data_IF_235286513990
#
_entry.id   IF_235286513990
#
_cell.length_a   1.000
_cell.length_b   1.000
_cell.length_c   1.000
_cell.angle_alpha   90.00
_cell.angle_beta   90.00
_cell.angle_gamma   90.00
#
_symmetry.space_group_name_H-M   'P 1'
#
loop_
_entity.id
_entity.type
_entity.pdbx_description
1 polymer ?
#
# COMPACT_ATOMS: atom_id res chain seq x y z
N UNK A 1 -2.62 -22.40 -7.28
CA UNK A 1 -2.80 -21.58 -6.44
C UNK A 1 -1.09 -20.87 -6.75
N UNK A 2 -0.94 -19.55 -7.20
CA UNK A 2 0.21 -19.02 -7.29
C UNK A 2 0.77 -18.52 -6.00
N UNK A 3 1.58 -19.05 -5.44
CA UNK A 3 2.72 -18.64 -4.13
C UNK A 3 3.99 -17.67 -4.34
N UNK A 4 3.14 -16.90 -3.58
CA UNK A 4 3.85 -15.61 -3.34
C UNK A 4 5.20 -16.17 -2.33
N UNK A 5 6.78 -16.21 -2.62
CA UNK A 5 7.62 -16.17 -1.76
C UNK A 5 8.39 -14.99 -1.51
N UNK A 6 8.76 -14.60 -0.40
CA UNK A 6 9.45 -13.62 0.01
C UNK A 6 9.92 -13.53 1.44
N UNK A 7 11.40 -12.86 1.54
CA UNK A 7 11.60 -12.57 2.96
C UNK A 7 13.05 -11.53 3.12
N UNK A 8 13.37 -11.65 3.93
CA UNK A 8 15.01 -10.91 4.47
C UNK A 8 16.12 -10.89 3.45
N UNK A 9 16.06 -10.33 3.17
CA UNK A 9 17.43 -10.76 1.87
C UNK A 9 19.31 -10.39 2.56
N UNK A 10 18.77 -10.64 3.95
CA UNK A 10 19.82 -10.61 4.95
C UNK A 10 19.94 -11.13 6.11
N UNK A 11 21.05 -11.04 6.69
CA UNK A 11 21.81 -12.27 7.98
C UNK A 11 21.28 -11.78 9.20
N UNK A 12 20.77 -12.21 10.08
CA UNK A 12 20.82 -11.14 11.42
C UNK A 12 21.91 -11.22 12.66
N UNK A 13 22.95 -11.81 11.80
CA UNK A 13 23.98 -11.54 12.63
C UNK A 13 25.13 -12.54 11.88
N UNK A 14 26.18 -13.14 12.26
CA UNK A 14 26.84 -14.35 11.49
C UNK A 14 26.20 -15.44 11.45
N UNK A 15 26.30 -16.18 9.63
CA UNK A 15 25.61 -17.21 9.62
C UNK A 15 26.98 -18.54 9.17
N UNK A 16 26.50 -19.29 9.39
CA UNK A 16 27.55 -20.77 8.31
C UNK A 16 26.70 -20.48 7.16
N UNK A 17 26.14 -20.07 6.58
CA UNK A 17 25.54 -20.51 5.12
C UNK A 17 26.18 -19.16 4.30
N UNK A 18 27.42 -19.68 3.75
CA UNK A 18 28.29 -18.63 2.95
C UNK A 18 27.36 -18.09 1.46
N UNK A 19 26.54 -18.90 1.18
CA UNK A 19 25.79 -18.70 -0.07
C UNK A 19 24.40 -18.06 0.30
N UNK A 20 24.14 -17.62 1.40
CA UNK A 20 22.63 -16.87 2.01
C UNK A 20 22.02 -16.04 0.71
N UNK A 21 20.57 -15.63 0.60
CA UNK A 21 19.49 -14.85 -0.67
C UNK A 21 20.36 -13.64 0.11
N UNK A 22 20.99 -13.23 -0.22
CA UNK A 22 21.09 -11.43 -0.57
C UNK A 22 20.66 -10.73 -2.33
N UNK A 23 20.44 -9.80 -1.42
CA UNK A 23 19.95 -8.59 -2.43
C UNK A 23 20.79 -8.36 -3.62
N UNK A 24 21.94 -8.51 -3.56
CA UNK A 24 23.21 -9.00 -4.44
C UNK A 24 22.82 -10.27 -5.27
N UNK A 25 21.71 -11.52 -5.06
CA UNK A 25 21.78 -12.45 -5.81
C UNK A 25 20.42 -12.46 -6.42
N UNK A 26 19.45 -11.18 -6.13
CA UNK A 26 18.10 -11.20 -6.57
C UNK A 26 18.32 -11.90 -7.99
N UNK A 27 19.03 -11.29 -8.92
CA UNK A 27 18.87 -11.76 -10.28
C UNK A 27 19.39 -12.80 -10.85
N UNK A 28 19.31 -14.15 -9.24
CA UNK A 28 19.78 -15.38 -9.75
C UNK A 28 18.62 -15.97 -9.30
N UNK A 29 17.45 -15.52 -8.53
CA UNK A 29 16.53 -16.24 -8.35
C UNK A 29 14.82 -16.10 -9.48
N UNK A 30 14.64 -16.95 -8.79
CA UNK A 30 13.28 -16.55 -9.64
C UNK A 30 12.15 -15.08 -9.42
N UNK A 31 11.84 -14.86 -10.45
CA UNK A 31 11.07 -13.44 -10.26
C UNK A 31 9.81 -13.63 -9.05
N UNK A 32 9.31 -14.73 -8.80
CA UNK A 32 8.43 -15.16 -7.77
C UNK A 32 8.70 -14.99 -6.57
N UNK A 33 10.21 -14.46 -6.44
CA UNK A 33 10.50 -14.32 -4.74
C UNK A 33 11.24 -13.11 -4.38
N UNK A 34 10.68 -12.62 -3.68
CA UNK A 34 9.99 -11.03 -3.50
C UNK A 34 11.42 -10.90 -2.33
N UNK A 35 11.80 -9.72 -2.55
CA UNK A 35 12.97 -9.58 -1.39
C UNK A 35 12.29 -8.10 -0.40
N UNK A 36 12.49 -7.86 0.40
CA UNK A 36 12.49 -6.18 1.19
C UNK A 36 13.24 -5.37 0.60
N UNK A 37 12.96 -4.32 -0.14
CA UNK A 37 13.82 -3.02 -0.55
C UNK A 37 14.27 -1.96 0.74
N UNK A 38 14.86 -2.37 1.44
CA UNK A 38 15.89 -1.20 2.43
C UNK A 38 16.31 -0.26 1.45
N UNK A 39 16.89 -0.22 0.75
CA UNK A 39 17.06 0.86 0.06
C UNK A 39 15.81 2.16 -0.17
N UNK A 40 14.79 1.40 -0.71
CA UNK A 40 13.73 2.62 -0.99
C UNK A 40 13.35 2.82 0.17
N UNK A 41 12.77 2.08 1.08
CA UNK A 41 12.36 2.31 2.92
C UNK A 41 12.97 3.69 3.34
N UNK A 42 14.78 3.42 3.05
CA UNK A 42 15.26 4.80 3.69
C UNK A 42 15.58 5.96 2.79
N UNK A 43 14.92 5.66 1.62
CA UNK A 43 14.80 6.59 0.77
C UNK A 43 13.58 7.51 1.19
N UNK A 44 12.63 6.87 1.51
CA UNK A 44 11.36 7.47 1.41
C UNK A 44 11.04 8.49 2.87
N UNK A 45 11.45 7.26 4.34
CA UNK A 45 11.65 8.04 5.72
C UNK A 45 13.49 8.45 6.33
N UNK A 46 14.15 8.22 5.45
CA UNK A 46 15.49 8.03 6.66
C UNK A 46 15.92 7.28 6.93
N UNK A 47 17.12 6.90 7.83
CA UNK A 47 17.46 5.86 8.23
C UNK A 47 16.27 5.56 9.52
N UNK A 48 16.82 3.73 9.81
CA UNK A 48 15.66 3.07 10.53
C UNK A 48 15.10 3.83 11.74
N UNK A 49 16.47 4.05 13.05
CA UNK A 49 16.18 4.27 14.71
C UNK A 49 16.48 5.60 15.00
N UNK A 50 16.98 6.36 14.06
CA UNK A 50 17.47 7.92 14.52
C UNK A 50 16.35 9.24 13.83
N UNK A 51 16.68 10.38 14.14
CA UNK A 51 16.51 11.11 13.07
C UNK A 51 16.60 11.89 11.91
N UNK A 52 17.12 11.31 11.15
CA UNK A 52 17.65 11.13 9.71
C UNK A 52 15.89 11.28 9.23
N UNK A 53 16.56 11.99 7.71
CA UNK A 53 15.30 12.46 6.89
C UNK A 53 15.92 12.02 5.62
N UNK A 54 14.10 11.44 5.17
CA UNK A 54 14.54 10.59 3.68
C UNK A 54 13.60 11.82 3.09
N UNK A 55 13.32 11.31 1.81
CA UNK A 55 12.16 12.43 0.49
C UNK A 55 11.24 12.68 1.07
N UNK A 56 10.23 12.09 1.92
CA UNK A 56 9.02 12.23 2.38
C UNK A 56 9.17 13.90 3.32
N UNK A 57 10.61 13.66 4.02
CA UNK A 57 10.51 15.08 5.13
C UNK A 57 11.32 16.12 4.06
N UNK A 58 11.26 15.98 3.36
CA UNK A 58 11.94 16.97 2.09
C UNK A 58 13.68 16.86 1.74
N UNK A 59 14.28 16.10 1.90
CA UNK A 59 15.67 15.08 1.81
C UNK A 59 15.37 15.01 -0.04
N UNK A 60 15.21 15.88 -0.47
CA UNK A 60 15.54 15.80 -1.51
C UNK A 60 16.91 14.69 -2.42
N UNK A 61 17.74 14.60 -1.77
CA UNK A 61 19.40 13.50 -2.13
C UNK A 61 18.95 12.20 -2.20
N UNK A 62 17.56 12.31 -1.91
CA UNK A 62 17.06 10.72 -2.09
C UNK A 62 16.43 10.82 -3.96
N UNK A 63 15.86 11.61 -4.06
CA UNK A 63 14.93 11.27 -4.77
C UNK A 63 15.46 10.09 -6.36
N UNK A 64 16.51 10.30 -6.23
CA UNK A 64 16.96 8.89 -7.41
C UNK A 64 16.74 7.77 -6.57
N UNK A 65 16.61 7.42 -5.77
CA UNK A 65 16.83 6.02 -4.94
C UNK A 65 14.95 6.10 -4.47
N UNK A 66 14.64 7.29 -4.67
CA UNK A 66 12.65 6.96 -4.35
C UNK A 66 12.44 6.69 -6.38
N UNK A 67 12.86 7.18 -7.13
CA UNK A 67 12.75 6.68 -8.70
C UNK A 67 12.68 5.42 -8.75
N UNK A 68 14.03 5.15 -8.48
CA UNK A 68 14.32 3.42 -8.41
C UNK A 68 13.59 2.63 -7.98
N UNK A 69 13.26 3.14 -6.51
CA UNK A 69 12.29 1.97 -5.93
C UNK A 69 10.70 2.11 -6.60
N UNK A 70 10.13 3.56 -7.19
CA UNK A 70 8.82 3.58 -7.88
C UNK A 70 9.07 2.40 -8.91
N UNK A 71 10.07 2.28 -9.71
CA UNK A 71 10.19 1.44 -10.90
C UNK A 71 10.38 -0.07 -10.40
N UNK A 72 10.24 -0.22 -9.04
CA UNK A 72 10.55 -1.79 -8.68
C UNK A 72 12.01 -2.37 -8.85
N UNK A 73 12.46 -1.43 -9.01
CA UNK A 73 14.19 -1.95 -9.53
C UNK A 73 15.07 -1.17 -8.25
N UNK A 74 14.83 -1.87 -7.43
CA UNK A 74 15.71 -2.21 -6.07
C UNK A 74 16.83 -3.21 -6.54
N UNK A 75 17.59 -3.13 -5.72
CA UNK A 75 19.09 -4.33 -5.90
C UNK A 75 18.96 -4.79 -6.88
N UNK A 76 18.96 -4.40 -8.72
CA UNK A 76 19.36 -5.28 -9.67
C UNK A 76 18.13 -6.15 -9.99
N UNK A 77 16.84 -6.31 -9.39
CA UNK A 77 15.89 -7.11 -9.67
C UNK A 77 15.49 -7.21 -11.09
N UNK A 78 15.07 -8.31 -11.03
CA UNK A 78 14.69 -9.29 -12.92
C UNK A 78 13.67 -8.62 -12.99
N UNK A 79 12.77 -8.26 -12.21
CA UNK A 79 11.27 -8.05 -12.13
C UNK A 79 10.67 -7.03 -10.92
N UNK A 80 9.58 -6.08 -11.01
CA UNK A 80 8.96 -5.41 -10.31
C UNK A 80 8.60 -6.11 -8.59
N UNK A 81 8.24 -7.68 -9.48
CA UNK A 81 7.72 -8.32 -8.54
C UNK A 81 8.73 -9.45 -7.52
N UNK A 82 10.21 -8.74 -7.40
CA UNK A 82 11.08 -8.99 -6.67
C UNK A 82 10.89 -8.02 -5.60
N UNK A 83 11.09 -7.11 -5.63
CA UNK A 83 10.88 -5.69 -4.86
C UNK A 83 9.46 -5.55 -3.80
N UNK A 84 9.94 -5.58 -2.64
CA UNK A 84 8.98 -5.48 -1.44
C UNK A 84 8.91 -3.89 -1.41
N UNK A 85 8.22 -3.41 -1.79
CA UNK A 85 8.05 -1.90 -0.91
C UNK A 85 7.80 -1.47 0.24
N UNK A 86 7.72 -0.95 0.94
CA UNK A 86 7.54 -0.54 2.01
C UNK A 86 8.15 0.17 2.87
N UNK A 87 7.58 1.05 4.00
CA UNK A 87 8.25 2.05 4.76
C UNK A 87 8.52 1.47 6.14
N UNK A 88 7.56 0.83 7.09
CA UNK A 88 7.98 0.12 7.87
C UNK A 88 7.38 -1.39 8.32
N UNK A 89 8.33 -2.31 9.12
CA UNK A 89 7.71 -3.72 9.36
C UNK A 89 8.01 -3.23 10.79
N UNK A 90 8.24 -5.07 10.89
CA UNK A 90 8.14 -5.23 12.69
C UNK A 90 9.20 -4.94 13.61
N UNK A 91 10.31 -4.66 12.74
CA UNK A 91 11.59 -4.23 13.08
C UNK A 91 11.78 -2.85 13.20
N UNK A 92 12.29 -1.57 13.76
CA UNK A 92 13.08 -0.63 13.66
C UNK A 92 12.04 0.24 14.09
N UNK A 93 12.16 1.92 14.37
CA UNK A 93 11.10 2.60 13.84
C UNK A 93 10.00 2.39 13.05
N UNK A 94 8.42 2.27 14.00
CA UNK A 94 6.78 2.42 13.05
C UNK A 94 6.88 3.72 12.38
N UNK A 95 6.14 3.92 11.05
CA UNK A 95 6.86 5.09 10.35
C UNK A 95 6.17 6.22 11.51
N UNK A 96 4.65 5.81 11.56
CA UNK A 96 4.42 7.02 12.80
C UNK A 96 6.24 8.36 13.57
N UNK A 97 5.85 6.58 14.39
CA UNK A 97 7.61 7.32 15.29
C UNK A 97 8.36 7.53 15.02
N UNK A 98 8.79 7.65 13.29
CA UNK A 98 9.73 7.94 12.79
C UNK A 98 9.45 9.37 12.36
N UNK A 99 8.14 9.75 11.70
CA UNK A 99 8.09 10.56 11.30
C UNK A 99 7.96 11.57 12.19
N UNK A 100 7.17 11.46 13.88
CA UNK A 100 7.68 12.38 14.66
C UNK A 100 8.62 12.61 14.91
N UNK A 101 9.67 11.29 14.98
CA UNK A 101 11.11 11.62 15.58
C UNK A 101 12.40 12.75 14.28
N UNK A 102 11.46 12.88 13.48
CA UNK A 102 12.35 13.74 12.08
C UNK A 102 12.18 14.91 12.27
N UNK A 103 10.53 14.58 13.00
CA UNK A 103 10.04 16.13 12.82
C UNK A 103 10.50 16.88 13.90
N UNK A 104 11.81 16.18 14.84
CA UNK A 104 12.53 16.78 16.13
C UNK A 104 11.08 16.94 17.67
N UNK A 105 10.19 15.88 17.18
CA UNK A 105 9.32 15.60 18.48
C UNK A 105 9.31 13.90 18.70
N UNK A 106 8.92 14.07 20.45
CA UNK A 106 8.39 12.77 20.92
C UNK A 106 7.02 12.82 21.25
N UNK A 107 6.13 13.45 20.71
CA UNK A 107 4.63 13.61 20.93
C UNK A 107 4.08 12.43 20.24
N UNK A 108 4.27 10.87 20.64
CA UNK A 108 3.82 10.00 19.54
C UNK A 108 1.84 9.97 19.38
N UNK A 109 1.42 11.23 20.02
CA UNK A 109 -0.16 10.87 20.24
C UNK A 109 -0.66 12.63 19.53
N UNK A 110 0.55 13.19 19.01
CA UNK A 110 0.59 14.33 17.93
C UNK A 110 -0.78 14.43 17.15
N UNK A 111 -1.54 15.83 16.92
CA UNK A 111 -2.73 15.87 15.81
C UNK A 111 -2.17 16.22 14.60
N UNK A 112 -0.89 16.62 14.85
CA UNK A 112 -0.49 17.87 13.34
C UNK A 112 -0.96 17.35 12.23
N UNK A 113 -0.89 18.24 11.58
CA UNK A 113 -1.47 17.59 10.11
C UNK A 113 -0.24 17.73 9.21
N UNK A 114 0.59 18.36 9.52
CA UNK A 114 2.54 18.37 9.02
C UNK A 114 2.74 16.65 8.80
N UNK A 115 2.46 15.85 9.92
CA UNK A 115 2.86 14.77 10.31
C UNK A 115 1.74 13.35 9.51
N UNK A 116 0.37 13.84 9.60
CA UNK A 116 -0.68 12.95 9.01
C UNK A 116 -0.22 13.09 7.27
N UNK A 117 -0.07 14.10 6.84
CA UNK A 117 -0.13 14.81 5.03
C UNK A 117 1.64 13.50 4.98
N UNK A 118 2.39 13.45 5.94
CA UNK A 118 3.56 13.12 5.40
C UNK A 118 3.49 11.63 5.29
N UNK A 119 2.50 10.97 6.67
CA UNK A 119 1.99 9.52 6.32
C UNK A 119 0.94 9.26 5.09
N UNK A 120 0.17 10.17 4.94
CA UNK A 120 -0.84 9.89 3.31
C UNK A 120 0.28 10.31 2.16
N UNK A 121 1.21 10.67 2.23
CA UNK A 121 2.32 10.85 0.89
C UNK A 121 3.17 9.54 0.46
N UNK A 122 3.50 9.60 2.23
CA UNK A 122 4.24 8.04 1.98
C UNK A 122 3.37 7.30 1.34
N UNK A 123 2.11 6.70 1.69
CA UNK A 123 1.16 5.76 0.83
C UNK A 123 0.87 5.86 0.06
N UNK A 124 1.09 6.99 -0.01
CA UNK A 124 0.25 7.33 -2.13
C UNK A 124 1.58 7.14 -2.54
N UNK A 125 2.89 7.06 -2.27
CA UNK A 125 4.35 7.00 -3.38
C UNK A 125 4.26 5.48 -2.89
N UNK A 126 3.98 4.80 -2.20
CA UNK A 126 3.95 3.34 -1.89
C UNK A 126 3.26 2.83 -2.75
N UNK A 127 1.64 3.00 -2.69
CA UNK A 127 0.84 2.45 -3.23
C UNK A 127 0.38 2.76 -5.00
N UNK A 128 1.63 3.58 -5.65
CA UNK A 128 1.42 4.26 -6.94
C UNK A 128 2.68 3.86 -7.46
N UNK A 129 3.66 3.04 -6.57
CA UNK A 129 4.99 2.18 -7.05
C UNK A 129 4.53 1.09 -7.46
N UNK A 130 6.11 0.29 -8.12
CA UNK A 130 6.07 -1.14 -9.01
C UNK A 130 6.42 -1.79 -7.61
N UNK A 131 5.98 -2.94 -8.07
CA UNK A 131 6.54 -3.92 -6.96
C UNK A 131 5.57 -4.71 -6.04
N UNK A 132 5.43 -5.36 -4.94
CA UNK A 132 4.61 -5.43 -3.91
C UNK A 132 4.48 -4.54 -3.04
N UNK A 133 3.59 -4.13 -2.61
CA UNK A 133 3.46 -3.33 -1.23
C UNK A 133 3.36 -4.19 -0.33
N UNK A 134 4.19 -3.52 1.06
CA UNK A 134 4.19 -4.37 1.99
C UNK A 134 3.85 -3.33 3.39
N UNK A 135 2.47 -3.41 3.87
CA UNK A 135 2.20 -2.42 5.06
C UNK A 135 2.12 -2.70 6.53
N UNK A 136 2.59 -2.02 7.58
CA UNK A 136 2.33 -2.69 8.99
C UNK A 136 0.63 -2.05 9.21
N UNK A 137 0.41 -3.50 10.03
CA UNK A 137 -1.06 -3.07 10.65
C UNK A 137 -1.15 -2.10 11.42
N UNK A 138 -1.84 -1.03 11.46
CA UNK A 138 -2.38 0.09 12.04
C UNK A 138 -1.55 1.27 11.57
N UNK A 139 -0.79 0.99 10.29
CA UNK A 139 -0.10 2.19 9.90
C UNK A 139 -0.92 3.77 8.98
N UNK A 140 -1.93 3.08 8.66
CA UNK A 140 -2.72 3.51 8.23
C UNK A 140 -3.60 4.24 9.20
N UNK A 141 -3.84 4.24 10.26
CA UNK A 141 -4.57 5.08 11.75
C UNK A 141 -3.11 5.36 12.90
N UNK A 142 -2.04 5.76 12.13
CA UNK A 142 -0.85 6.17 12.56
C UNK A 142 -0.16 5.92 13.55
N UNK A 143 -0.12 4.41 13.90
CA UNK A 143 -0.08 3.41 14.86
C UNK A 143 1.56 3.76 15.41
N UNK A 144 1.86 3.94 16.92
CA UNK A 144 2.81 4.22 17.53
C UNK A 144 3.24 2.97 18.11
N UNK A 145 4.50 2.77 18.35
CA UNK A 145 5.44 2.05 19.78
C UNK A 145 5.66 2.88 20.47
N UNK A 146 5.92 3.86 20.91
CA UNK A 146 6.04 4.84 21.56
C UNK A 146 7.70 5.31 21.06
N UNK A 147 8.14 4.85 20.04
CA UNK A 147 9.42 5.29 19.66
C UNK A 147 10.51 3.89 20.24
N UNK A 148 9.72 2.95 20.52
CA UNK A 148 10.20 1.36 20.60
C UNK A 148 10.93 0.91 19.73
N UNK A 149 11.83 0.51 19.40
CA UNK A 149 12.88 0.50 17.69
C UNK A 149 12.86 -0.84 18.03
N UNK A 150 12.86 -1.89 18.89
CA UNK A 150 12.96 -2.97 19.51
C UNK A 150 12.54 -3.43 20.30
N UNK A 151 11.12 -3.39 19.47
CA UNK A 151 9.58 -3.93 20.51
C UNK A 151 9.36 -5.13 20.72
N UNK A 152 10.50 -6.34 20.12
CA UNK A 152 9.67 -7.77 20.09
C UNK A 152 9.71 -7.91 21.58
N UNK A 153 9.97 -7.93 22.47
CA UNK A 153 10.05 -8.17 23.72
C UNK A 153 9.24 -7.41 24.55
N UNK A 154 8.69 -6.37 23.95
CA UNK A 154 7.97 -5.50 24.95
C UNK A 154 6.31 -5.42 25.05
N UNK A 155 6.40 -5.03 26.51
CA UNK A 155 4.62 -5.35 26.55
C UNK A 155 3.84 -5.10 26.08
N UNK A 156 2.33 -5.46 25.93
CA UNK A 156 1.41 -5.29 25.01
C UNK A 156 1.14 -3.77 25.10
N UNK A 157 1.49 -3.02 26.06
CA UNK A 157 0.99 -1.53 26.23
C UNK A 157 2.11 -0.51 24.72
N UNK A 158 3.02 -1.47 24.31
CA UNK A 158 3.71 -0.78 23.71
C UNK A 158 3.67 -1.64 22.07
N UNK A 159 3.02 -3.04 21.86
CA UNK A 159 3.10 -3.86 20.70
C UNK A 159 1.19 -4.19 20.52
N UNK A 160 0.58 -4.36 21.29
CA UNK A 160 -1.12 -3.67 20.80
C UNK A 160 -1.16 -2.45 19.53
N UNK A 161 -2.17 -3.36 18.98
CA UNK A 161 -3.14 -1.99 18.00
C UNK A 161 -3.74 -1.73 19.01
N UNK A 162 -3.37 0.21 19.19
CA UNK A 162 -4.67 0.55 19.76
C UNK A 162 -5.46 1.01 18.57
N UNK A 163 -6.66 0.84 18.79
CA UNK A 163 -8.09 0.81 17.59
C UNK A 163 -8.48 2.04 17.98
N UNK A 164 -8.15 2.80 19.38
CA UNK A 164 -8.86 4.20 19.46
C UNK A 164 -8.27 5.64 18.34
N UNK A 165 -6.99 5.13 18.06
CA UNK A 165 -6.79 5.95 17.16
C UNK A 165 -7.11 6.05 15.93
N UNK A 166 -8.10 5.13 15.58
CA UNK A 166 -9.49 5.23 14.40
C UNK A 166 -9.84 5.94 14.10
N UNK A 167 -10.25 6.51 15.36
CA UNK A 167 -11.22 7.86 15.52
C UNK A 167 -10.64 9.31 15.31
N UNK A 168 -9.32 9.38 15.68
CA UNK A 168 -8.35 10.15 16.24
C UNK A 168 -7.65 10.75 14.75
N UNK A 169 -7.53 9.49 13.60
CA UNK A 169 -6.62 9.50 12.51
C UNK A 169 -7.22 8.89 11.30
N UNK A 170 -8.79 9.13 11.49
CA UNK A 170 -9.93 8.48 10.48
C UNK A 170 -9.39 9.06 9.08
N UNK A 171 -9.37 10.36 8.74
CA UNK A 171 -8.71 11.05 7.70
C UNK A 171 -7.56 10.77 6.77
N UNK A 172 -6.75 9.77 7.49
CA UNK A 172 -5.79 8.72 7.17
C UNK A 172 -5.89 7.32 6.82
N UNK A 173 -6.95 6.98 7.56
CA UNK A 173 -7.23 5.97 7.34
C UNK A 173 -8.05 5.89 5.80
N UNK A 174 -8.94 6.53 5.70
CA UNK A 174 -9.31 6.55 4.81
C UNK A 174 -9.11 7.43 3.27
N UNK A 175 -7.62 7.95 3.74
CA UNK A 175 -7.05 8.06 2.35
C UNK A 175 -6.56 7.09 2.01
N UNK A 176 -5.81 5.93 2.80
CA UNK A 176 -5.49 4.89 2.85
C UNK A 176 -6.10 3.66 2.04
N UNK A 177 -7.58 4.07 2.82
CA UNK A 177 -8.60 2.83 1.99
C UNK A 177 -9.23 3.46 0.43
N UNK A 178 -8.73 4.33 0.23
CA UNK A 178 -8.85 5.62 -1.62
C UNK A 178 -7.81 5.06 -2.02
N UNK A 179 -6.73 4.98 -1.65
CA UNK A 179 -5.35 4.24 -2.73
C UNK A 179 -5.52 2.87 -2.85
N UNK A 180 -5.65 1.87 -1.59
CA UNK A 180 -5.95 0.40 -1.86
C UNK A 180 -7.10 0.43 -3.16
N UNK A 181 -7.92 0.96 -3.51
CA UNK A 181 -9.56 0.94 -4.32
C UNK A 181 -8.62 1.21 -5.40
N UNK A 182 -7.62 2.62 -5.51
CA UNK A 182 -7.17 2.61 -6.86
C UNK A 182 -5.86 1.22 -7.44
N UNK A 183 -5.08 1.18 -6.49
CA UNK A 183 -3.96 0.11 -6.92
C UNK A 183 -4.60 -1.24 -7.04
N UNK A 184 -6.39 -1.16 -6.70
CA UNK A 184 -6.33 -2.84 -6.70
C UNK A 184 -7.52 -3.28 -8.18
N UNK A 185 -7.84 -1.30 -8.56
CA UNK A 185 -8.86 -1.32 -10.11
C UNK A 185 -7.83 -0.98 -10.98
N UNK A 186 -6.21 -1.25 -10.54
CA UNK A 186 -5.42 -0.73 -12.00
C UNK A 186 -4.49 -1.46 -12.22
N UNK A 187 -4.24 -2.25 -13.08
CA UNK A 187 -3.35 -3.30 -13.52
C UNK A 187 -2.13 -2.87 -13.40
N UNK A 188 -1.64 -1.74 -13.92
CA UNK A 188 0.11 -1.30 -14.31
C UNK A 188 0.43 -1.55 -12.89
N UNK A 189 -0.31 -1.58 -11.52
CA UNK A 189 0.09 -1.11 -10.18
C UNK A 189 0.23 -2.65 -9.66
N UNK A 190 -0.13 -3.61 -10.06
CA UNK A 190 -0.60 -5.17 -9.56
C UNK A 190 -0.67 -6.36 -10.36
N UNK A 191 -0.41 -7.16 -9.85
CA UNK A 191 -0.52 -8.62 -10.77
C UNK A 191 0.53 -8.79 -11.52
N UNK A 192 1.58 -8.27 -11.50
CA UNK A 192 2.87 -8.87 -12.86
C UNK A 192 2.12 -7.94 -14.23
N UNK A 193 1.37 -7.56 -14.05
CA UNK A 193 1.30 -6.53 -15.48
C UNK A 193 1.78 -5.34 -15.05
N UNK A 194 2.80 -5.18 -14.53
CA UNK A 194 3.59 -3.79 -14.21
C UNK A 194 3.94 -3.37 -15.50
N UNK A 195 3.95 -2.23 -15.72
CA UNK A 195 4.48 -1.25 -16.86
C UNK A 195 5.10 -0.10 -16.47
N UNK A 196 6.43 0.00 -16.83
CA UNK A 196 7.39 1.25 -16.74
C UNK A 196 7.01 2.59 -16.61
N UNK A 197 7.03 3.05 -15.49
CA UNK A 197 6.37 4.53 -15.81
C UNK A 197 7.10 5.36 -16.47
N UNK A 198 6.67 5.97 -17.13
CA UNK A 198 7.21 7.51 -17.50
C UNK A 198 7.38 8.50 -16.94
N UNK A 199 8.47 9.27 -16.29
CA UNK A 199 9.15 10.01 -15.65
C UNK A 199 9.03 11.60 -16.16
N UNK A 200 8.05 12.85 -15.92
CA UNK A 200 8.16 14.03 -16.04
C UNK A 200 9.30 14.69 -15.25
N UNK A 201 8.70 14.52 -13.87
CA UNK A 201 10.01 15.05 -13.02
C UNK A 201 10.75 13.99 -12.18
N UNK A 202 11.87 14.21 -12.00
CA UNK A 202 13.13 13.23 -11.32
C UNK A 202 13.88 13.61 -10.50
N UNK A 203 13.67 14.79 -10.02
CA UNK A 203 14.45 15.37 -9.03
C UNK A 203 14.04 16.43 -8.47
N UNK A 204 14.84 16.87 -7.56
CA UNK A 204 14.61 18.09 -6.25
C UNK A 204 13.58 17.48 -5.56
N UNK A 205 12.62 18.25 -5.30
CA UNK A 205 11.52 17.88 -4.12
C UNK A 205 10.38 16.87 -4.29
N UNK A 206 10.31 17.07 -6.35
CA UNK A 206 8.93 16.20 -6.66
C UNK A 206 9.58 15.14 -7.78
N UNK A 207 8.63 14.44 -7.95
CA UNK A 207 8.93 13.18 -8.44
C UNK A 207 7.06 13.29 -8.81
N UNK A 208 7.14 13.06 -10.61
CA UNK A 208 6.31 12.59 -11.16
C UNK A 208 6.11 11.98 -12.66
N UNK A 209 5.22 11.07 -12.47
CA UNK A 209 5.31 10.18 -13.45
C UNK A 209 3.60 9.66 -13.84
N UNK A 210 3.59 8.80 -14.86
CA UNK A 210 2.91 8.75 -15.84
C UNK A 210 3.05 6.98 -16.03
N UNK A 211 1.64 6.16 -16.01
CA UNK A 211 1.26 4.98 -16.46
C UNK A 211 0.56 5.23 -17.27
N UNK A 212 0.69 4.34 -18.90
CA UNK A 212 0.13 3.70 -20.14
C UNK A 212 -0.74 2.62 -19.65
N UNK A 213 -1.83 2.25 -19.63
CA UNK A 213 -2.62 1.04 -19.79
C UNK A 213 -3.43 0.67 -20.86
N UNK A 214 -3.35 -0.26 -21.56
CA UNK A 214 -4.47 -0.53 -22.47
C UNK A 214 -5.29 -1.84 -22.60
N UNK A 215 -5.49 -1.98 -20.96
CA UNK A 215 -6.64 -3.23 -20.43
C UNK A 215 -8.09 -2.32 -20.89
N UNK A 216 -8.93 -3.04 -21.27
CA UNK A 216 -10.37 -2.45 -21.26
C UNK A 216 -10.88 -2.61 -20.40
N UNK A 217 -11.43 -1.36 -19.80
CA UNK A 217 -12.61 -1.29 -18.59
C UNK A 217 -11.70 -0.59 -17.34
N UNK A 218 -10.53 -0.28 -17.70
CA UNK A 218 -9.61 0.55 -17.01
C UNK A 218 -9.37 1.86 -16.93
N UNK A 219 -8.44 2.51 -16.62
CA UNK A 219 -8.07 4.13 -16.99
C UNK A 219 -6.96 4.00 -17.69
N UNK A 220 -7.07 4.95 -18.69
CA UNK A 220 -5.59 4.72 -19.85
C UNK A 220 -4.32 5.27 -19.54
N UNK A 221 -4.29 6.09 -18.96
CA UNK A 221 -3.24 7.10 -18.53
C UNK A 221 -3.39 7.29 -16.94
N UNK A 222 -2.65 6.84 -16.19
CA UNK A 222 -2.62 7.91 -14.61
C UNK A 222 -1.32 8.17 -14.45
N UNK A 223 -1.84 9.78 -13.91
CA UNK A 223 -0.31 11.04 -13.85
C UNK A 223 -0.38 10.74 -11.88
N UNK A 224 0.96 10.22 -11.84
CA UNK A 224 1.39 10.49 -10.21
C UNK A 224 2.33 11.65 -9.97
N UNK A 225 1.96 12.41 -9.22
CA UNK A 225 2.27 13.70 -8.83
C UNK A 225 3.01 13.83 -7.17
N UNK A 226 4.02 13.53 -6.66
CA UNK A 226 4.88 13.49 -5.48
C UNK A 226 5.58 14.64 -5.02
N UNK A 227 4.84 15.56 -4.40
CA UNK A 227 5.65 16.59 -3.37
C UNK A 227 6.08 16.54 -2.30
N UNK A 228 7.34 16.29 -2.08
CA UNK A 228 8.17 16.31 -0.46
C UNK A 228 8.26 17.45 -0.20
N UNK A 229 8.15 18.82 -0.88
CA UNK A 229 8.75 19.77 -0.55
C UNK A 229 7.43 21.09 0.91
N UNK A 230 7.85 21.98 1.21
CA UNK A 230 7.28 22.02 2.32
C UNK A 230 6.15 23.66 1.35
N UNK A 231 6.40 23.98 0.10
CA UNK A 231 5.71 24.75 -0.78
C UNK A 231 4.81 23.94 -1.71
N UNK A 232 3.61 24.34 -2.60
CA UNK A 232 2.95 24.10 -3.21
C UNK A 232 4.22 24.12 -4.50
N UNK A 233 4.39 22.83 -5.74
CA UNK A 233 4.68 22.87 -6.92
C UNK A 233 3.93 22.82 -7.94
N UNK A 234 3.91 23.88 -8.77
CA UNK A 234 3.30 23.73 -10.06
C UNK A 234 3.85 22.93 -11.22
N UNK A 235 3.33 21.51 -11.99
CA UNK A 235 4.10 21.34 -12.65
C UNK A 235 3.64 21.18 -14.54
N UNK A 236 3.39 21.17 -15.37
CA UNK A 236 3.15 21.04 -16.86
C UNK A 236 3.20 19.03 -16.93
N UNK A 237 1.33 19.15 -17.29
CA UNK A 237 1.20 17.56 -17.19
C UNK A 237 1.19 17.58 -19.15
N UNK A 238 1.40 16.42 -19.43
CA UNK A 238 1.47 15.79 -20.81
C UNK A 238 0.07 15.99 -20.77
N UNK A 239 -0.64 17.28 -21.99
CA UNK A 239 -1.64 17.18 -22.28
C UNK A 239 -2.33 18.05 -21.51
N UNK A 240 -3.95 17.90 -21.88
CA UNK A 240 -4.88 18.60 -20.61
C UNK A 240 -6.07 17.50 -20.49
N UNK A 241 -7.07 17.78 -19.57
CA UNK A 241 -8.26 16.98 -19.39
C UNK A 241 -7.87 15.87 -18.56
N UNK A 242 -8.09 15.85 -17.47
CA UNK A 242 -6.98 15.21 -16.39
C UNK A 242 -8.13 15.62 -15.71
N UNK A 243 -8.80 14.36 -14.52
CA UNK A 243 -9.39 13.97 -13.21
C UNK A 243 -8.97 13.44 -12.32
N UNK A 244 -9.14 14.65 -11.34
CA UNK A 244 -8.33 14.76 -10.25
C UNK A 244 -8.93 12.94 -9.24
N UNK A 245 -7.98 12.32 -8.76
CA UNK A 245 -8.42 11.18 -7.61
C UNK A 245 -8.27 10.88 -6.62
N UNK A 246 -6.76 11.24 -6.33
CA UNK A 246 -6.35 11.78 -5.21
C UNK A 246 -5.99 13.20 -5.37
N UNK A 247 -6.11 13.94 -4.11
CA UNK A 247 -5.60 15.32 -4.52
C UNK A 247 -4.14 15.75 -2.68
N UNK A 248 -4.09 14.51 -1.67
CA UNK A 248 -3.37 14.58 -0.68
C UNK A 248 -4.30 14.78 0.57
N UNK A 249 -5.35 14.86 0.38
CA UNK A 249 -6.12 14.51 1.25
C UNK A 249 -7.36 13.61 1.48
N UNK A 250 -7.81 13.46 0.24
CA UNK A 250 -8.61 12.76 -0.31
C UNK A 250 -8.03 11.53 -1.33
N UNK A 251 -8.58 10.39 -1.39
CA UNK A 251 -8.27 9.54 -2.50
C UNK A 251 -9.23 8.43 -2.85
N UNK A 252 -9.67 8.03 -3.91
CA UNK A 252 -10.25 6.91 -4.58
C UNK A 252 -10.92 7.03 -5.46
N UNK A 253 -12.08 6.51 -6.36
CA UNK A 253 -12.05 5.97 -7.44
C UNK A 253 -12.87 7.25 -8.43
N UNK A 254 -13.72 8.31 -7.59
CA UNK A 254 -14.99 9.42 -7.82
C UNK A 254 -13.48 10.62 -7.95
N UNK A 255 -14.20 11.38 -9.20
CA UNK A 255 -13.67 12.48 -9.31
C UNK A 255 -13.49 13.58 -7.88
N UNK A 256 -12.61 14.46 -7.59
CA UNK A 256 -12.23 14.81 -6.46
C UNK A 256 -11.91 16.52 -7.78
N UNK A 257 -12.35 16.42 -8.61
CA UNK A 257 -12.37 17.88 -9.57
C UNK A 257 -11.72 17.30 -11.28
N UNK A 258 -11.70 18.38 -12.11
CA UNK A 258 -10.84 18.12 -13.10
C UNK A 258 -9.74 19.06 -13.06
N UNK A 259 -8.64 19.30 -13.84
CA UNK A 259 -7.66 19.73 -14.06
C UNK A 259 -7.75 20.93 -15.33
N UNK A 260 -8.12 21.96 -14.97
CA UNK A 260 -8.46 23.37 -16.10
C UNK A 260 -6.69 23.60 -16.39
N UNK A 261 -7.13 23.33 -18.33
CA UNK A 261 -5.36 23.51 -18.95
C UNK A 261 -4.69 22.23 -18.47
N UNK A 262 -3.44 22.51 -18.46
CA UNK A 262 -2.17 21.57 -18.95
C UNK A 262 -1.35 22.04 -17.67
N UNK A 263 -1.53 22.15 -16.13
CA UNK A 263 -0.46 22.51 -15.38
C UNK A 263 -1.46 21.86 -14.08
N UNK A 264 -0.98 21.52 -13.20
CA UNK A 264 -1.61 21.31 -11.89
C UNK A 264 -0.36 21.54 -10.59
N UNK A 265 -1.00 22.57 -9.52
CA UNK A 265 -0.66 22.65 -8.29
C UNK A 265 -0.66 21.61 -7.55
N UNK A 266 0.70 20.74 -7.31
CA UNK A 266 0.97 20.09 -5.70
C UNK A 266 0.79 20.43 -4.56
N UNK A 267 0.33 19.88 -3.90
CA UNK A 267 0.03 20.68 -2.36
C UNK A 267 1.63 20.14 -1.82
N UNK A 268 2.07 20.39 -0.73
CA UNK A 268 3.19 20.74 -0.28
C UNK A 268 2.85 18.97 0.52
N UNK A 269 3.76 18.19 0.88
CA UNK A 269 3.99 16.90 1.54
C UNK A 269 2.78 16.51 1.22
N UNK A 270 2.48 16.04 -0.25
CA UNK A 270 1.31 15.46 -0.92
C UNK A 270 1.98 14.38 -1.91
N UNK A 271 0.68 13.26 -1.73
CA UNK A 271 0.71 12.63 -3.48
C UNK A 271 -0.73 12.91 -3.94
N UNK A 272 -0.17 13.33 -5.54
CA UNK A 272 -1.75 13.68 -6.16
C UNK A 272 -1.89 12.34 -7.38
N UNK A 273 -2.91 12.20 -7.26
CA UNK A 273 -3.45 11.06 -8.78
C UNK A 273 -4.11 11.47 -9.59
N UNK A 274 -3.99 11.85 -10.74
CA UNK A 274 -4.44 12.27 -11.82
C UNK A 274 -4.92 11.15 -13.08
N UNK A 275 -5.97 10.89 -13.55
CA UNK A 275 -6.84 10.33 -14.24
C UNK A 275 -7.07 10.71 -16.03
N UNK A 276 -6.51 10.55 -16.99
CA UNK A 276 -7.13 10.83 -18.35
C UNK A 276 -8.58 11.17 -18.17
N UNK A 277 -9.35 12.06 -18.16
CA UNK A 277 -10.77 12.57 -18.56
C UNK A 277 -11.52 11.18 -19.59
N UNK A 278 -10.64 10.92 -20.34
CA UNK A 278 -11.41 10.10 -21.73
C UNK A 278 -11.79 8.87 -21.22
N UNK A 279 -10.87 8.57 -20.21
CA UNK A 279 -10.97 6.93 -19.61
C UNK A 279 -11.45 6.91 -18.15
N UNK A 280 -11.76 7.77 -17.80
CA UNK A 280 -12.10 8.07 -16.51
C UNK A 280 -13.64 7.48 -16.07
N UNK A 281 -14.19 7.60 -16.46
CA UNK A 281 -15.79 6.47 -16.29
C UNK A 281 -15.46 5.00 -16.68
N UNK A 282 -14.53 4.24 -17.10
CA UNK A 282 -14.20 3.14 -17.58
C UNK A 282 -14.00 2.23 -16.17
N UNK A 283 -13.32 3.11 -14.90
CA UNK A 283 -13.52 1.80 -13.47
C UNK A 283 -15.06 2.57 -13.09
N UNK A 284 -15.86 3.52 -13.24
CA UNK A 284 -16.96 4.24 -13.12
C UNK A 284 -18.30 3.05 -13.33
N UNK A 285 -18.07 3.11 -15.20
CA UNK A 285 -18.82 1.78 -15.47
C UNK A 285 -18.55 0.13 -15.32
N UNK A 286 -17.72 0.00 -14.81
CA UNK A 286 -17.26 -1.10 -14.59
C UNK A 286 -18.44 -2.01 -13.49
N UNK A 287 -19.63 -2.01 -13.46
CA UNK A 287 -19.97 -2.99 -12.39
C UNK A 287 -19.84 -4.36 -11.72
N UNK A 288 -19.60 -3.34 -10.62
CA UNK A 288 -19.48 -4.74 -9.56
C UNK A 288 -20.06 -5.07 -9.08
N UNK A 289 -20.54 -6.10 -9.64
CA UNK A 289 -21.80 -6.82 -9.18
C UNK A 289 -21.13 -7.80 -7.96
N UNK A 290 -21.68 -7.88 -7.01
CA UNK A 290 -21.50 -8.56 -5.66
C UNK A 290 -22.39 -9.57 -5.41
N UNK A 291 -22.01 -10.72 -5.09
CA UNK A 291 -22.79 -11.83 -4.49
C UNK A 291 -22.49 -11.91 -3.05
N UNK A 292 -23.53 -12.52 -2.12
CA UNK A 292 -23.52 -13.06 -1.02
C UNK A 292 -23.13 -14.32 -0.71
N UNK A 293 -22.05 -14.66 0.07
CA UNK A 293 -22.12 -15.86 1.01
C UNK A 293 -22.31 -16.44 2.22
N UNK A 294 -23.12 -17.05 2.25
CA UNK A 294 -24.18 -17.29 3.72
C UNK A 294 -23.45 -18.89 3.84
N UNK A 295 -22.74 -18.97 5.22
CA UNK A 295 -23.03 -20.41 5.68
C UNK A 295 -23.72 -20.29 6.70
N UNK A 296 -24.08 -21.52 7.14
CA UNK A 296 -24.99 -22.25 8.12
C UNK A 296 -24.20 -23.51 8.48
N UNK A 297 -24.32 -23.42 9.60
CA UNK A 297 -23.84 -24.76 11.00
C UNK A 297 -25.38 -25.01 11.12
N UNK A 298 -25.50 -26.16 11.21
CA UNK A 298 -26.66 -27.09 11.59
C UNK A 298 -26.64 -27.75 12.46
N UNK A 299 -27.50 -28.52 13.54
CA UNK A 299 -27.60 -29.64 13.92
C UNK A 299 -28.11 -30.62 12.91
N UNK A 300 -28.13 -31.84 13.64
CA UNK A 300 -28.25 -32.91 13.18
C UNK A 300 -29.88 -32.83 12.70
N UNK A 301 -30.85 -31.55 13.47
CA UNK A 301 -32.16 -32.22 13.18
C UNK A 301 -32.81 -30.69 12.63
N UNK A 302 -31.37 -29.54 11.63
CA UNK A 302 -31.42 -28.86 10.70
C UNK A 302 -31.34 -27.67 11.38
N UNK A 303 -31.53 -27.39 12.74
CA UNK A 303 -31.74 -26.59 13.28
C UNK A 303 -30.34 -25.63 13.28
N UNK A 304 -30.16 -24.04 12.79
CA UNK A 304 -28.74 -23.07 12.80
C UNK A 304 -28.55 -22.88 14.10
N UNK A 305 -27.36 -23.52 14.19
CA UNK A 305 -26.18 -23.41 15.12
C UNK A 305 -25.59 -21.69 15.27
N UNK A 306 -25.40 -21.19 14.18
CA UNK A 306 -24.65 -20.35 13.69
C UNK A 306 -25.06 -19.71 12.05
N UNK A 307 -24.80 -18.70 11.71
CA UNK A 307 -25.07 -18.41 10.47
C UNK A 307 -23.68 -17.11 9.89
N UNK A 308 -23.17 -17.13 9.43
CA UNK A 308 -22.31 -16.30 8.86
C UNK A 308 -22.80 -16.02 7.26
N UNK A 309 -22.19 -14.40 6.94
CA UNK A 309 -22.89 -14.15 5.90
C UNK A 309 -21.70 -12.84 5.87
N UNK A 310 -21.15 -13.09 3.95
CA UNK A 310 -20.28 -12.16 3.66
C UNK A 310 -20.44 -12.12 2.43
N UNK A 311 -19.91 -10.53 1.71
CA UNK A 311 -20.51 -9.96 0.65
C UNK A 311 -19.28 -9.74 0.07
N UNK A 312 -18.81 -10.51 -1.36
CA UNK A 312 -17.70 -10.72 -2.01
C UNK A 312 -17.99 -10.05 -3.48
N UNK A 313 -16.78 -9.48 -4.23
CA UNK A 313 -17.22 -9.17 -5.56
C UNK A 313 -17.41 -10.84 -6.66
N UNK A 314 -18.36 -10.13 -7.15
CA UNK A 314 -18.55 -11.38 -8.63
C UNK A 314 -16.90 -12.08 -9.34
N UNK A 315 -16.83 -13.19 -9.35
CA UNK A 315 -15.62 -14.00 -9.40
C UNK A 315 -14.59 -14.16 -8.10
N UNK A 316 -14.90 -13.66 -7.63
CA UNK A 316 -13.81 -13.74 -5.68
C UNK A 316 -14.09 -15.25 -5.39
N UNK A 317 -13.04 -16.21 -5.52
CA UNK A 317 -12.70 -17.72 -5.19
C UNK A 317 -13.18 -17.42 -3.47
N UNK A 318 -14.15 -18.25 -3.29
CA UNK A 318 -14.32 -18.75 -1.93
C UNK A 318 -14.43 -20.07 -1.25
N UNK A 319 -13.82 -20.56 0.12
CA UNK A 319 -13.81 -21.42 0.30
C UNK A 319 -14.55 -21.51 1.84
N UNK A 320 -15.49 -21.45 2.24
CA UNK A 320 -16.28 -21.88 3.08
C UNK A 320 -15.84 -23.13 3.90
N UNK A 321 -15.33 -22.76 5.30
CA UNK A 321 -14.73 -23.55 6.73
C UNK A 321 -15.59 -23.74 7.51
N UNK A 322 -15.67 -24.88 8.23
CA UNK A 322 -16.14 -25.38 9.53
C UNK A 322 -15.77 -23.81 10.29
N UNK A 323 -16.82 -23.27 11.37
CA UNK A 323 -16.76 -22.78 12.54
C UNK A 323 -15.75 -23.31 13.23
N UNK A 324 -15.28 -23.13 13.72
CA UNK A 324 -13.82 -23.56 14.70
C UNK A 324 -14.39 -23.33 16.11
N UNK A 325 -14.94 -22.46 16.46
CA UNK A 325 -15.82 -22.45 17.85
C UNK A 325 -16.70 -23.24 17.95
N UNK A 326 -17.73 -24.09 17.29
CA UNK A 326 -17.99 -24.95 17.06
C UNK A 326 -17.97 -26.27 17.43
N UNK A 327 -16.40 -26.26 16.45
CA UNK A 327 -16.00 -28.11 16.90
C UNK A 327 -15.13 -28.25 18.31
N UNK A 328 -15.61 -27.15 19.24
CA UNK A 328 -15.19 -27.67 20.90
C UNK A 328 -16.35 -28.51 21.29
N UNK A 329 -17.72 -28.50 20.72
CA UNK A 329 -19.32 -28.79 21.07
C UNK A 329 -19.37 -30.14 20.36
N UNK A 330 -18.88 -29.57 18.80
CA UNK A 330 -19.57 -30.71 18.12
C UNK A 330 -18.60 -30.97 17.00
N UNK A 331 -19.12 -32.53 16.53
CA UNK A 331 -18.36 -32.62 15.54
C UNK A 331 -18.77 -32.62 14.08
N UNK A 332 -18.34 -31.87 12.97
CA UNK A 332 -18.49 -31.85 11.66
C UNK A 332 -18.62 -33.32 11.14
N UNK A 333 -19.90 -33.81 10.86
CA UNK A 333 -20.42 -34.92 10.07
C UNK A 333 -20.63 -35.26 8.84
N UNK A 334 -21.31 -33.98 8.34
CA UNK A 334 -21.61 -33.59 6.43
C UNK A 334 -21.13 -32.38 6.43
N UNK A 335 -21.08 -32.09 4.94
CA UNK A 335 -21.81 -30.63 4.49
C UNK A 335 -21.80 -30.88 3.18
N UNK A 336 -23.22 -30.14 2.97
CA UNK A 336 -24.02 -29.69 1.90
C UNK A 336 -23.47 -28.24 1.04
N UNK A 337 -24.18 -28.23 0.01
CA UNK A 337 -24.12 -27.41 -0.89
C UNK A 337 -22.10 -26.96 -1.29
N UNK A 338 -21.62 -26.37 -2.23
CA UNK A 338 -20.39 -25.73 -2.60
C UNK A 338 -19.58 -25.24 -1.60
N UNK A 339 -18.68 -25.56 -1.03
CA UNK A 339 -17.87 -25.54 -0.06
C UNK A 339 -16.83 -24.56 -0.75
N UNK A 340 -16.26 -24.68 -2.37
CA UNK A 340 -15.51 -23.76 -2.78
C UNK A 340 -15.76 -23.31 -4.44
N UNK A 341 -16.16 -21.95 -4.82
CA UNK A 341 -15.91 -22.06 -5.92
C UNK A 341 -15.81 -20.45 -5.98
N UNK A 342 -16.50 -19.71 -7.11
CA UNK A 342 -16.45 -18.23 -7.32
C UNK A 342 -17.85 -17.74 -7.03
N UNK A 343 -17.69 -16.68 -6.21
CA UNK A 343 -19.21 -15.83 -5.99
C UNK A 343 -19.27 -15.42 -7.58
N UNK A 344 -21.03 -15.51 -7.42
CA UNK A 344 -21.56 -15.11 -8.77
C UNK A 344 -22.68 -14.19 -8.34
N UNK A 345 -22.94 -13.20 -9.11
CA UNK A 345 -23.78 -12.10 -8.55
C UNK A 345 -25.32 -12.85 -8.24
#
# INVERSE_FOLDING_TARGET
KKILMYGEPWTGGSTAISDGCFQSKASQLDARVGMFCDSYRDAIKGGTNDASTGFIQGNNGKTYTVVNGVKGQCFGAKAPSQTIAYADAHDNLIMWDKMVLSNGSKDWNSTSSSLTDQMKATMGLLMTSQGIVFMTAGSEFCRTKQGDHNSYKSADSINAIDWTRLKTYSETADYYKGLLKIRENYSPLKGGNFSTPTFQSSYGYVVAYTYSNNTAGEWGKVCVLVNSGTQAYSIGLDGSGWTVVANGTKAGLESLGTVSGNSYSIPAKSTCVLVQSSTFGNLQNAEHTYGTLKVNHVDENGNVLKSTSATYKTGTTYRALPDTTLLYDYNLVNTTGTTTGKVES
#
